data_IF_257633936736
#
_entry.id   IF_257633936736
#
_cell.length_a   1.000
_cell.length_b   1.000
_cell.length_c   1.000
_cell.angle_alpha   90.00
_cell.angle_beta   90.00
_cell.angle_gamma   90.00
#
_symmetry.space_group_name_H-M   'P 1'
#
loop_
_entity.id
_entity.type
_entity.pdbx_description
1 polymer ?
#
# COMPACT_ATOMS: atom_id res chain seq x y z
N UNK A 1 -18.29 -7.55 -32.14
CA UNK A 1 -17.44 -7.97 -32.03
C UNK A 1 -16.17 -8.02 -31.05
N UNK A 2 -15.44 -8.33 -30.15
CA UNK A 2 -14.53 -8.50 -28.53
C UNK A 2 -13.70 -8.10 -29.37
N UNK A 3 -13.21 -6.52 -28.64
CA UNK A 3 -11.71 -5.60 -28.72
C UNK A 3 -11.04 -6.12 -27.55
N UNK A 4 -9.90 -5.99 -27.88
CA UNK A 4 -8.93 -6.56 -26.63
C UNK A 4 -8.60 -4.72 -26.66
N UNK A 5 -8.25 -4.43 -25.62
CA UNK A 5 -8.07 -2.91 -25.02
C UNK A 5 -6.97 -2.88 -23.91
N UNK A 6 -5.77 -1.97 -24.13
CA UNK A 6 -4.80 -1.78 -23.45
C UNK A 6 -5.03 -0.45 -22.82
N UNK A 7 -5.17 -0.09 -21.50
CA UNK A 7 -5.02 1.05 -20.83
C UNK A 7 -4.11 1.64 -20.45
N UNK A 8 -3.20 2.34 -20.83
CA UNK A 8 -2.14 3.16 -20.17
C UNK A 8 -2.22 3.56 -18.66
N UNK A 9 -1.22 3.84 -17.94
CA UNK A 9 -1.22 4.15 -16.53
C UNK A 9 -1.91 5.72 -16.36
N UNK A 10 -1.80 6.31 -17.48
CA UNK A 10 -2.75 7.97 -17.28
C UNK A 10 -4.01 7.76 -17.83
N UNK A 11 -4.96 6.61 -18.04
CA UNK A 11 -6.05 5.56 -17.72
C UNK A 11 -6.50 6.16 -19.32
N UNK A 12 -5.22 6.45 -20.65
CA UNK A 12 -5.94 6.69 -22.19
C UNK A 12 -5.95 4.90 -22.40
N UNK A 13 -6.80 4.61 -23.44
CA UNK A 13 -7.48 3.34 -23.77
C UNK A 13 -7.47 3.17 -25.09
N UNK A 14 -6.60 2.00 -25.26
CA UNK A 14 -5.98 2.07 -27.05
C UNK A 14 -6.38 0.39 -27.23
N UNK A 15 -7.45 0.18 -28.78
CA UNK A 15 -8.01 -0.69 -28.75
C UNK A 15 -7.34 -1.26 -29.79
N UNK A 16 -7.04 -2.92 -29.59
CA UNK A 16 -6.01 -3.42 -30.19
C UNK A 16 -6.89 -4.50 -30.90
N UNK A 17 -6.49 -4.77 -32.08
CA UNK A 17 -7.27 -5.56 -32.83
C UNK A 17 -6.68 -7.08 -32.65
N UNK A 18 -7.60 -8.07 -32.37
CA UNK A 18 -7.39 -9.38 -32.08
C UNK A 18 -7.21 -10.07 -33.80
N UNK A 19 -6.00 -10.44 -33.61
CA UNK A 19 -5.61 -11.36 -35.24
C UNK A 19 -5.98 -12.58 -35.42
N UNK A 20 -5.71 -13.52 -34.89
CA UNK A 20 -5.84 -14.90 -34.42
C UNK A 20 -6.19 -15.10 -32.96
N UNK A 21 -7.01 -16.85 -33.39
CA UNK A 21 -7.58 -17.12 -31.96
C UNK A 21 -6.98 -18.78 -32.04
N UNK A 22 -6.33 -19.54 -31.45
CA UNK A 22 -6.27 -20.85 -31.20
C UNK A 22 -6.23 -21.05 -29.57
N UNK A 23 -7.19 -21.98 -29.39
CA UNK A 23 -7.40 -22.98 -28.79
C UNK A 23 -7.66 -22.15 -27.13
N UNK A 24 -6.85 -21.89 -26.47
CA UNK A 24 -6.56 -20.77 -25.44
C UNK A 24 -5.89 -20.17 -25.40
N UNK A 25 -5.83 -19.73 -26.48
CA UNK A 25 -4.40 -18.63 -26.94
C UNK A 25 -5.10 -17.14 -28.19
N UNK A 26 -4.58 -16.20 -28.13
CA UNK A 26 -5.10 -15.27 -29.08
C UNK A 26 -3.83 -14.20 -29.29
N UNK A 27 -3.94 -13.86 -30.84
CA UNK A 27 -2.80 -13.07 -31.23
C UNK A 27 -3.32 -11.75 -31.04
N UNK A 28 -2.61 -10.75 -30.94
CA UNK A 28 -3.22 -9.21 -30.83
C UNK A 28 -2.49 -8.56 -32.04
N UNK A 29 -2.81 -7.83 -32.55
CA UNK A 29 -1.81 -6.88 -33.13
C UNK A 29 -2.49 -5.25 -32.25
N UNK A 30 -0.59 -4.52 -31.53
CA UNK A 30 -0.31 -3.47 -30.45
C UNK A 30 -0.77 -2.59 -32.13
N UNK A 31 -1.52 -1.64 -31.22
CA UNK A 31 -2.04 -0.23 -31.34
C UNK A 31 -0.55 0.17 -31.72
N UNK A 32 -0.82 1.14 -33.05
CA UNK A 32 0.54 1.98 -33.18
C UNK A 32 0.92 3.37 -32.66
N UNK A 33 -0.41 3.41 -31.82
CA UNK A 33 0.01 4.99 -31.05
C UNK A 33 -0.24 4.22 -29.55
N UNK A 34 0.22 3.05 -28.99
CA UNK A 34 0.84 3.10 -27.98
C UNK A 34 2.05 3.19 -27.69
N UNK A 35 2.34 4.35 -26.67
CA UNK A 35 3.57 4.30 -26.58
C UNK A 35 4.67 3.83 -25.54
N UNK A 36 5.90 3.84 -25.13
CA UNK A 36 6.06 3.32 -24.51
C UNK A 36 5.76 3.45 -22.49
N UNK A 37 5.42 1.98 -22.20
CA UNK A 37 5.00 1.92 -20.95
C UNK A 37 4.13 0.83 -20.57
N UNK A 38 3.44 0.87 -19.48
CA UNK A 38 2.55 -0.67 -18.68
C UNK A 38 1.19 -0.04 -19.17
N UNK A 39 0.55 -1.17 -19.69
CA UNK A 39 -0.84 -1.04 -20.02
C UNK A 39 -1.64 -2.45 -19.34
N UNK A 40 -2.66 -2.21 -18.69
CA UNK A 40 -3.44 -2.83 -18.36
C UNK A 40 -4.22 -2.96 -19.30
N UNK A 41 -4.64 -4.78 -19.12
CA UNK A 41 -5.38 -5.31 -20.09
C UNK A 41 -6.69 -5.65 -19.50
N UNK A 42 -8.33 -5.26 -20.63
CA UNK A 42 -9.40 -5.10 -20.59
C UNK A 42 -9.58 -6.30 -22.03
N UNK A 43 -10.92 -6.78 -21.74
CA UNK A 43 -11.63 -7.27 -23.36
C UNK A 43 -12.91 -6.85 -22.74
N UNK A 44 -13.25 -6.27 -24.23
CA UNK A 44 -14.66 -5.22 -24.31
C UNK A 44 -15.49 -5.84 -25.33
N UNK A 45 -16.53 -5.81 -24.97
CA UNK A 45 -17.80 -6.54 -25.46
C UNK A 45 -18.74 -5.73 -26.09
N UNK A 46 -18.94 -4.54 -26.75
CA UNK A 46 -19.87 -3.72 -26.75
C UNK A 46 -19.95 -2.51 -25.62
N UNK A 47 -20.38 -2.61 -24.81
CA UNK A 47 -20.43 -1.65 -23.65
C UNK A 47 -19.95 -2.14 -22.20
N UNK A 48 -20.17 -3.72 -22.53
CA UNK A 48 -19.14 -4.16 -21.73
C UNK A 48 -17.72 -4.47 -21.48
N UNK A 49 -17.45 -4.21 -20.43
CA UNK A 49 -15.63 -4.12 -19.71
C UNK A 49 -15.31 -5.09 -19.07
N UNK A 50 -14.33 -6.35 -19.35
CA UNK A 50 -14.05 -7.21 -18.32
C UNK A 50 -12.28 -7.18 -18.03
N UNK A 51 -11.84 -6.24 -17.02
CA UNK A 51 -10.44 -6.42 -16.89
C UNK A 51 -9.85 -7.83 -16.78
N UNK A 52 -8.36 -7.72 -16.99
CA UNK A 52 -8.27 -9.40 -16.23
C UNK A 52 -7.16 -9.07 -14.96
N UNK A 53 -7.65 -7.93 -14.24
CA UNK A 53 -7.07 -7.54 -12.85
C UNK A 53 -5.77 -6.89 -13.38
N UNK A 54 -4.99 -6.80 -12.07
CA UNK A 54 -3.65 -6.40 -12.45
C UNK A 54 -2.82 -6.53 -13.32
N UNK A 55 -2.91 -7.17 -14.57
CA UNK A 55 -1.89 -7.50 -15.28
C UNK A 55 -1.79 -6.95 -16.15
N UNK A 56 -0.14 -6.66 -16.32
CA UNK A 56 0.50 -5.84 -17.28
C UNK A 56 0.91 -6.41 -17.97
N UNK A 57 0.77 -5.81 -19.11
CA UNK A 57 1.87 -5.51 -20.77
C UNK A 57 2.92 -4.51 -20.78
N UNK A 58 3.85 -4.54 -20.91
CA UNK A 58 5.24 -3.37 -20.93
C UNK A 58 5.80 -3.66 -22.76
N UNK A 59 5.26 -2.11 -23.25
CA UNK A 59 5.66 -1.55 -24.49
C UNK A 59 7.48 -0.62 -23.48
N UNK A 60 8.38 -1.61 -24.59
CA UNK A 60 9.57 -0.90 -24.01
C UNK A 60 10.68 -0.66 -25.00
N UNK A 61 11.40 0.49 -24.98
CA UNK A 61 12.60 0.63 -25.79
C UNK A 61 13.60 -0.29 -25.32
N UNK A 62 14.51 -0.81 -26.60
CA UNK A 62 15.52 -1.19 -26.58
C UNK A 62 16.44 0.00 -26.13
N UNK A 63 16.61 -0.28 -24.83
CA UNK A 63 18.03 0.83 -24.17
C UNK A 63 19.88 0.27 -24.43
N UNK A 64 19.66 -0.77 -25.19
CA UNK A 64 20.89 -1.48 -25.98
C UNK A 64 21.99 -2.09 -24.48
N UNK A 65 20.99 -2.44 -22.96
CA UNK A 65 21.90 -2.75 -22.45
C UNK A 65 21.67 -4.25 -21.84
N UNK A 66 22.34 -4.73 -21.31
CA UNK A 66 22.76 -6.49 -21.43
C UNK A 66 23.33 -6.73 -19.69
N UNK A 67 21.70 -6.94 -18.84
CA UNK A 67 21.93 -7.53 -17.74
C UNK A 67 23.38 -7.77 -17.20
N UNK A 68 23.48 -8.03 -15.84
CA UNK A 68 25.09 -8.83 -15.33
C UNK A 68 23.99 -10.31 -15.15
N UNK A 69 24.96 -11.65 -15.25
CA UNK A 69 24.89 -12.78 -14.94
C UNK A 69 23.94 -13.40 -13.99
N UNK A 70 23.01 -13.78 -13.69
CA UNK A 70 22.29 -13.74 -12.49
C UNK A 70 21.16 -12.87 -12.15
N UNK A 71 21.03 -11.49 -13.13
CA UNK A 71 19.90 -10.88 -13.11
C UNK A 71 18.56 -11.30 -13.14
N UNK A 72 17.46 -11.12 -12.70
CA UNK A 72 16.54 -12.08 -13.32
C UNK A 72 15.29 -10.58 -13.39
N UNK A 73 15.47 -9.32 -12.81
CA UNK A 73 14.87 -8.29 -13.04
C UNK A 73 15.94 -7.64 -12.91
N UNK A 74 15.18 -6.42 -14.15
CA UNK A 74 16.40 -5.25 -14.41
C UNK A 74 15.42 -4.13 -14.91
N UNK A 75 15.12 -2.96 -14.86
CA UNK A 75 15.06 -1.68 -15.38
C UNK A 75 15.06 -0.41 -15.38
N UNK A 76 14.64 0.85 -15.93
CA UNK A 76 14.81 2.03 -15.81
C UNK A 76 14.28 2.70 -15.07
N UNK A 77 14.69 3.78 -14.37
CA UNK A 77 13.86 4.81 -13.51
C UNK A 77 14.11 5.91 -14.35
N UNK A 78 12.84 6.82 -14.77
CA UNK A 78 13.46 8.05 -15.10
C UNK A 78 11.84 9.19 -14.16
N UNK A 79 12.17 10.51 -14.81
CA UNK A 79 11.29 11.31 -14.73
C UNK A 79 11.28 12.13 -16.06
N UNK A 80 10.13 12.67 -16.42
CA UNK A 80 9.84 13.35 -17.83
C UNK A 80 10.88 12.99 -18.75
N UNK A 81 11.72 11.44 -18.67
CA UNK A 81 12.44 10.80 -19.80
C UNK A 81 13.87 11.09 -19.46
N UNK A 82 14.42 12.04 -18.18
CA UNK A 82 15.68 12.05 -17.64
C UNK A 82 15.83 10.85 -16.76
N UNK A 83 17.14 10.22 -16.65
CA UNK A 83 17.36 9.12 -15.57
C UNK A 83 17.63 9.56 -14.38
N UNK A 84 16.73 8.74 -13.38
CA UNK A 84 16.88 8.88 -11.67
C UNK A 84 17.70 8.42 -11.05
N UNK A 85 19.22 8.78 -10.40
CA UNK A 85 20.17 8.02 -10.10
C UNK A 85 19.24 7.67 -8.84
N UNK A 86 20.50 6.42 -7.19
CA UNK A 86 19.96 6.45 -6.33
C UNK A 86 18.57 5.86 -6.04
N UNK A 87 17.60 5.70 -7.17
CA UNK A 87 16.26 5.67 -6.65
C UNK A 87 16.02 3.40 -6.51
N UNK A 88 15.99 3.70 -4.76
CA UNK A 88 15.71 2.39 -4.45
C UNK A 88 14.22 1.50 -5.03
N UNK A 89 15.19 0.50 -5.34
CA UNK A 89 14.16 -1.08 -6.03
C UNK A 89 13.83 -2.11 -4.97
N UNK A 90 13.15 -2.77 -5.17
CA UNK A 90 12.58 -3.49 -4.14
C UNK A 90 12.17 -5.00 -4.40
N UNK A 91 12.04 -5.91 -4.20
CA UNK A 91 10.82 -7.10 -4.11
C UNK A 91 10.60 -7.41 -3.00
N UNK A 92 10.68 -6.84 -2.06
CA UNK A 92 10.35 -6.97 -1.12
C UNK A 92 11.32 -8.47 -0.23
N UNK A 93 12.53 -8.16 -0.86
CA UNK A 93 13.94 -9.34 -0.15
C UNK A 93 14.58 -8.20 -0.74
N UNK A 94 15.27 -8.36 -1.44
CA UNK A 94 16.82 -7.70 -2.26
C UNK A 94 16.05 -6.53 -2.51
N UNK A 95 17.34 -5.43 -1.94
CA UNK A 95 17.00 -4.13 -2.35
C UNK A 95 18.16 -3.82 -3.30
N UNK A 96 18.01 -3.02 -3.99
CA UNK A 96 18.94 -1.99 -4.97
C UNK A 96 19.06 -0.81 -5.15
N UNK A 97 19.82 0.07 -5.72
CA UNK A 97 19.36 1.74 -6.04
C UNK A 97 19.95 1.64 -7.86
N UNK A 98 19.47 2.55 -8.12
CA UNK A 98 19.56 2.37 -9.32
C UNK A 98 21.01 3.38 -10.12
N UNK A 99 21.80 3.13 -10.78
CA UNK A 99 23.15 4.08 -11.25
C UNK A 99 22.75 5.15 -11.88
N UNK A 100 24.07 6.26 -12.44
CA UNK A 100 23.50 7.61 -12.79
C UNK A 100 22.71 7.29 -14.05
N UNK A 101 22.96 6.20 -14.90
CA UNK A 101 21.81 5.78 -16.51
C UNK A 101 20.07 5.71 -15.69
N UNK A 102 20.14 5.70 -14.15
CA UNK A 102 19.01 5.17 -14.10
C UNK A 102 18.68 3.64 -14.07
N UNK A 103 19.81 3.12 -13.51
CA UNK A 103 19.76 1.29 -14.36
C UNK A 103 19.66 0.89 -13.34
N UNK A 104 18.43 -0.55 -12.65
CA UNK A 104 18.95 -1.02 -11.34
C UNK A 104 18.92 -2.23 -11.71
N UNK A 105 19.35 -3.36 -10.83
CA UNK A 105 19.51 -4.83 -11.41
C UNK A 105 19.26 -5.55 -10.39
N UNK A 106 18.16 -6.43 -10.16
CA UNK A 106 18.18 -7.24 -8.95
C UNK A 106 17.82 -8.69 -9.02
N UNK A 107 19.14 -9.78 -8.14
CA UNK A 107 18.93 -10.68 -8.24
C UNK A 107 17.42 -11.47 -7.22
N UNK A 108 17.08 -11.52 -8.00
CA UNK A 108 15.21 -11.58 -7.33
C UNK A 108 14.94 -13.55 -7.37
N UNK A 109 14.68 -13.92 -6.26
CA UNK A 109 13.70 -15.53 -6.62
C UNK A 109 12.16 -15.20 -6.48
N UNK A 110 11.90 -14.26 -7.01
CA UNK A 110 10.69 -13.93 -7.35
C UNK A 110 9.23 -14.00 -6.70
N UNK A 111 9.58 -14.23 -4.93
CA UNK A 111 9.17 -14.81 -4.08
C UNK A 111 7.94 -14.47 -3.75
N UNK A 112 7.48 -13.38 -3.64
CA UNK A 112 6.47 -12.25 -3.45
C UNK A 112 5.58 -11.75 -5.06
N UNK A 113 6.26 -12.31 -6.07
CA UNK A 113 5.66 -12.08 -7.35
C UNK A 113 5.48 -10.57 -7.75
N UNK A 114 6.03 -9.99 -6.94
CA UNK A 114 6.29 -7.92 -7.35
C UNK A 114 7.68 -7.60 -7.04
N UNK A 115 7.66 -6.57 -7.85
CA UNK A 115 8.87 -5.57 -7.96
C UNK A 115 8.62 -3.64 -7.44
N UNK A 116 8.88 -3.25 -6.69
CA UNK A 116 8.37 -2.05 -6.44
C UNK A 116 9.51 -0.84 -6.17
N UNK A 117 9.45 0.39 -6.45
CA UNK A 117 9.97 1.66 -6.68
C UNK A 117 9.85 2.36 -4.91
N UNK A 118 10.79 2.52 -3.80
CA UNK A 118 10.68 2.99 -2.99
C UNK A 118 10.44 4.60 -3.62
N UNK A 119 9.31 5.44 -4.33
CA UNK A 119 9.31 6.57 -4.41
C UNK A 119 10.13 7.64 -3.98
N UNK A 120 11.29 8.38 -4.87
CA UNK A 120 12.10 9.37 -4.04
C UNK A 120 11.78 10.66 -3.57
N UNK A 121 12.25 10.89 -2.71
CA UNK A 121 11.95 12.71 -2.24
C UNK A 121 11.79 13.66 -3.76
N UNK A 122 10.76 14.03 -3.64
CA UNK A 122 10.57 15.22 -4.80
C UNK A 122 9.73 14.63 -5.88
N UNK A 123 9.59 13.05 -5.85
CA UNK A 123 8.78 12.78 -6.86
C UNK A 123 7.80 12.30 -6.66
N UNK A 124 6.59 11.86 -7.50
CA UNK A 124 5.66 11.13 -7.57
C UNK A 124 5.52 10.25 -8.70
N UNK A 125 4.73 9.16 -8.48
CA UNK A 125 4.23 8.05 -9.05
C UNK A 125 2.59 8.21 -9.79
N UNK A 126 2.56 8.16 -10.95
CA UNK A 126 0.92 7.76 -11.86
C UNK A 126 0.08 7.29 -10.65
N UNK A 127 -1.14 7.73 -10.73
CA UNK A 127 -2.23 6.65 -10.16
C UNK A 127 -3.33 6.43 -10.96
N UNK A 128 -3.42 5.53 -10.66
CA UNK A 128 -5.15 4.41 -10.76
C UNK A 128 -5.96 4.40 -9.76
N UNK A 129 -6.85 5.77 -9.82
CA UNK A 129 -7.55 6.16 -9.18
C UNK A 129 -7.22 6.44 -7.97
N UNK A 130 -7.45 6.03 -6.71
CA UNK A 130 -6.66 6.42 -5.71
C UNK A 130 -5.34 5.74 -5.06
N UNK A 131 -4.73 4.50 -6.06
CA UNK A 131 -3.97 3.83 -5.87
C UNK A 131 -2.73 4.13 -6.35
N UNK A 132 -1.40 4.26 -5.94
CA UNK A 132 -0.22 4.77 -6.27
C UNK A 132 0.11 3.94 -7.21
N UNK A 133 0.79 4.17 -8.55
CA UNK A 133 1.75 2.77 -9.22
C UNK A 133 2.92 3.08 -9.24
N UNK A 134 3.72 2.52 -7.90
CA UNK A 134 4.97 2.34 -7.44
C UNK A 134 5.16 0.74 -7.80
N UNK A 135 4.65 0.05 -8.05
CA UNK A 135 4.85 -1.80 -8.30
C UNK A 135 4.66 -2.48 -9.60
N UNK A 136 5.35 -3.12 -10.14
CA UNK A 136 4.59 -4.06 -10.87
C UNK A 136 4.53 -5.87 -10.63
N UNK A 137 4.00 -6.30 -10.86
CA UNK A 137 3.90 -7.83 -11.00
C UNK A 137 4.90 -8.67 -11.70
N UNK A 138 5.48 -9.42 -11.33
CA UNK A 138 6.62 -10.36 -11.90
C UNK A 138 6.20 -11.54 -12.08
N UNK A 139 6.72 -12.10 -13.00
CA UNK A 139 6.50 -13.78 -14.05
C UNK A 139 7.22 -14.65 -12.12
N UNK A 140 6.67 -15.85 -12.52
CA UNK A 140 6.77 -16.43 -11.32
C UNK A 140 8.28 -17.34 -11.83
N UNK A 141 8.86 -17.54 -13.00
CA UNK A 141 9.82 -18.22 -13.56
C UNK A 141 11.14 -17.44 -13.53
N UNK A 142 11.69 -17.94 -12.28
CA UNK A 142 13.24 -17.00 -11.80
C UNK A 142 14.41 -17.28 -13.31
N UNK A 143 14.30 -17.95 -14.17
CA UNK A 143 14.94 -18.37 -15.55
C UNK A 143 14.92 -17.21 -16.60
N UNK A 144 13.33 -16.32 -16.38
CA UNK A 144 13.29 -15.25 -17.16
C UNK A 144 13.49 -14.05 -16.45
N UNK A 145 14.73 -13.39 -17.49
CA UNK A 145 14.94 -12.04 -16.71
C UNK A 145 13.61 -11.16 -17.49
N UNK A 146 13.26 -9.95 -16.77
CA UNK A 146 12.25 -9.26 -17.30
C UNK A 146 12.51 -8.07 -16.82
N UNK A 147 12.28 -6.95 -17.81
CA UNK A 147 12.75 -5.46 -18.06
C UNK A 147 11.25 -4.87 -16.99
N UNK A 148 11.41 -4.67 -16.05
CA UNK A 148 10.24 -3.39 -15.58
C UNK A 148 10.84 -2.00 -14.90
N UNK A 149 10.24 -1.17 -15.99
CA UNK A 149 10.75 0.52 -15.88
C UNK A 149 9.51 1.14 -15.08
N UNK A 150 10.23 2.09 -14.18
CA UNK A 150 9.61 2.88 -13.09
C UNK A 150 9.55 4.22 -14.15
N UNK A 151 8.09 4.90 -14.32
CA UNK A 151 8.24 6.45 -14.62
C UNK A 151 7.20 6.90 -13.69
N UNK A 152 8.48 8.03 -13.09
CA UNK A 152 7.91 8.91 -12.19
C UNK A 152 7.89 10.57 -12.74
N UNK A 153 7.07 11.17 -12.02
CA UNK A 153 6.88 12.67 -11.81
C UNK A 153 7.26 13.51 -11.10
N UNK A 154 8.63 14.47 -11.31
CA UNK A 154 8.99 15.39 -10.72
C UNK A 154 7.92 16.45 -9.75
N UNK A 155 8.21 16.90 -8.68
CA UNK A 155 7.34 17.74 -7.89
C UNK A 155 7.62 18.09 -7.44
N UNK A 156 6.98 19.83 -7.08
CA UNK A 156 7.69 20.73 -6.31
C UNK A 156 6.95 20.75 -5.28
N UNK A 157 7.26 21.48 -3.39
CA UNK A 157 6.67 21.50 -2.30
C UNK A 157 5.86 20.12 -1.71
N UNK A 158 6.52 19.75 -1.89
CA UNK A 158 7.08 18.29 -1.17
C UNK A 158 7.20 18.53 0.51
N UNK A 159 8.11 18.95 0.15
CA UNK A 159 8.62 19.13 2.03
C UNK A 159 7.45 20.17 2.95
N UNK A 160 6.46 20.50 2.40
CA UNK A 160 4.90 20.68 2.89
C UNK A 160 4.00 20.16 2.65
N UNK A 161 3.31 18.96 3.30
CA UNK A 161 2.17 18.49 2.98
C UNK A 161 1.19 18.11 4.11
N UNK A 162 0.03 17.84 3.61
CA UNK A 162 -1.13 16.95 4.33
C UNK A 162 -1.27 15.59 4.44
N UNK A 163 -1.21 15.35 4.91
CA UNK A 163 -1.14 13.48 5.45
C UNK A 163 -2.56 13.32 6.17
N UNK A 164 -3.41 12.59 5.59
CA UNK A 164 -5.11 12.16 5.74
C UNK A 164 -4.24 10.46 6.50
N UNK A 165 -4.39 10.58 7.77
CA UNK A 165 -4.43 9.01 8.40
C UNK A 165 -5.96 8.50 8.33
N UNK A 166 -6.24 7.55 7.37
CA UNK A 166 -7.49 6.63 7.85
C UNK A 166 -7.49 5.35 8.15
N UNK A 167 -7.71 5.33 9.59
CA UNK A 167 -7.80 3.95 10.19
C UNK A 167 -9.22 3.54 10.06
N UNK A 168 -9.33 1.52 10.04
CA UNK A 168 -10.18 1.00 10.20
C UNK A 168 -11.81 1.63 9.66
N UNK A 169 -11.81 1.41 8.56
CA UNK A 169 -13.28 1.92 7.92
C UNK A 169 -14.24 0.73 7.81
N UNK A 170 -13.86 -0.36 8.12
CA UNK A 170 -14.46 -1.42 7.94
C UNK A 170 -16.19 -1.76 6.99
N UNK A 171 -15.92 -1.66 5.80
CA UNK A 171 -16.79 -1.61 4.70
C UNK A 171 -17.18 -2.70 4.52
N UNK A 172 -18.51 -3.00 4.26
CA UNK A 172 -18.94 -4.63 4.45
C UNK A 172 -20.39 -4.52 3.41
N UNK A 173 -21.29 -3.61 3.06
CA UNK A 173 -22.29 -3.35 2.02
C UNK A 173 -23.50 -3.98 3.35
N UNK A 174 -23.58 -3.19 4.50
CA UNK A 174 -23.91 -4.18 5.86
C UNK A 174 -24.89 -2.59 6.50
N UNK A 175 -26.17 -2.95 6.58
CA UNK A 175 -27.00 -1.90 7.22
C UNK A 175 -26.73 -0.76 6.81
N UNK A 176 -25.76 0.51 6.90
CA UNK A 176 -26.01 1.75 6.98
C UNK A 176 -23.98 2.38 6.61
N UNK A 177 -23.32 1.01 7.07
CA UNK A 177 -22.29 1.64 6.56
C UNK A 177 -21.55 2.32 5.37
N UNK A 178 -21.95 2.27 4.08
CA UNK A 178 -21.68 2.99 2.54
C UNK A 178 -22.12 3.76 2.78
N UNK A 179 -23.44 4.75 3.41
CA UNK A 179 -23.97 5.79 3.28
C UNK A 179 -23.07 6.26 3.98
N UNK A 180 -23.00 5.97 5.28
CA UNK A 180 -22.83 6.93 6.58
C UNK A 180 -21.03 7.11 5.41
N UNK A 181 -20.34 6.34 5.31
CA UNK A 181 -18.72 6.18 4.60
C UNK A 181 -18.83 7.67 3.71
N UNK A 182 -20.12 7.66 3.05
CA UNK A 182 -20.26 8.74 2.09
C UNK A 182 -20.02 10.29 2.89
N UNK A 183 -20.57 10.47 3.97
CA UNK A 183 -20.75 11.67 4.71
C UNK A 183 -19.02 11.89 4.93
N UNK A 184 -18.61 11.07 5.81
CA UNK A 184 -17.02 10.66 5.88
C UNK A 184 -16.48 11.12 4.83
N UNK A 185 -16.66 10.86 3.72
CA UNK A 185 -16.31 11.12 2.39
C UNK A 185 -16.09 12.87 1.87
N UNK A 186 -17.56 13.08 2.23
CA UNK A 186 -17.86 15.19 1.58
C UNK A 186 -17.09 15.56 2.24
N UNK A 187 -16.99 14.94 4.22
CA UNK A 187 -16.39 16.01 5.35
C UNK A 187 -15.04 16.25 4.74
N UNK A 188 -14.08 15.07 4.24
CA UNK A 188 -13.25 15.05 3.99
C UNK A 188 -12.00 15.89 3.03
N UNK A 189 -13.08 15.38 2.06
CA UNK A 189 -13.11 16.40 0.78
C UNK A 189 -13.01 17.74 0.45
N UNK A 190 -14.13 18.46 1.68
CA UNK A 190 -14.51 19.85 2.13
C UNK A 190 -13.15 20.48 2.90
N UNK A 191 -12.44 19.33 3.81
CA UNK A 191 -11.02 19.59 4.49
C UNK A 191 -10.25 19.98 3.70
N UNK A 192 -9.86 18.80 2.17
CA UNK A 192 -9.28 19.04 1.36
C UNK A 192 -9.38 20.29 0.41
N UNK A 193 -10.02 20.65 -0.09
CA UNK A 193 -10.92 22.26 -0.53
C UNK A 193 -9.80 23.24 -0.06
N UNK A 194 -9.81 23.17 1.38
CA UNK A 194 -9.63 24.05 2.34
C UNK A 194 -7.88 24.31 2.27
N UNK A 195 -7.21 22.98 1.85
CA UNK A 195 -5.97 23.14 1.64
C UNK A 195 -5.06 22.87 0.73
N UNK A 196 -5.78 23.50 -0.88
CA UNK A 196 -5.76 23.01 -1.93
C UNK A 196 -4.05 23.58 -2.42
N UNK A 197 -3.85 24.60 -1.58
CA UNK A 197 -2.21 25.15 -1.42
C UNK A 197 -1.26 24.44 -1.38
N UNK A 198 -1.24 23.10 -0.84
CA UNK A 198 -0.46 22.18 0.02
C UNK A 198 -0.43 21.12 -0.81
N UNK A 199 0.32 19.71 -0.82
CA UNK A 199 0.03 18.48 -1.39
C UNK A 199 -0.68 17.80 -0.30
N UNK A 200 -1.21 16.94 -0.73
CA UNK A 200 -2.32 16.06 0.20
C UNK A 200 -1.84 14.78 -0.51
N UNK A 201 -1.89 13.46 0.93
CA UNK A 201 -1.86 12.08 0.64
C UNK A 201 -2.63 11.98 1.89
N UNK A 202 -2.69 10.45 1.58
CA UNK A 202 -3.25 9.55 2.60
C UNK A 202 -2.69 8.16 3.16
N UNK A 203 -2.65 7.58 4.18
CA UNK A 203 -2.94 6.82 4.64
C UNK A 203 -3.36 6.04 5.17
N UNK A 204 -4.12 4.70 4.73
CA UNK A 204 -5.10 3.91 5.28
C UNK A 204 -4.29 2.72 5.80
N UNK A 205 -4.78 2.26 7.40
CA UNK A 205 -4.06 1.73 8.12
C UNK A 205 -4.52 0.24 8.39
N UNK A 206 -4.71 0.09 7.27
CA UNK A 206 -5.66 -1.56 7.23
C UNK A 206 -7.25 -1.61 7.67
N UNK A 207 -7.69 -2.97 7.67
CA UNK A 207 -9.00 -3.21 8.22
C UNK A 207 -10.04 -1.70 7.22
N UNK A 208 -9.83 -1.84 5.76
CA UNK A 208 -10.74 -1.63 4.90
C UNK A 208 -11.50 -1.85 4.43
N UNK A 209 -11.80 -3.28 4.58
CA UNK A 209 -13.14 -4.35 4.76
C UNK A 209 -13.47 -4.77 5.64
N UNK A 210 -14.54 -5.86 5.46
CA UNK A 210 -14.50 -6.93 7.40
C UNK A 210 -14.70 -8.41 5.84
N UNK A 211 -13.98 -9.19 6.10
CA UNK A 211 -13.55 -10.30 5.97
C UNK A 211 -15.18 -11.25 6.04
N UNK A 212 -15.44 -10.99 7.11
CA UNK A 212 -16.53 -11.89 7.35
C UNK A 212 -17.87 -11.56 6.55
N UNK A 213 -17.97 -10.31 5.83
CA UNK A 213 -19.18 -10.07 4.53
C UNK A 213 -18.69 -9.94 3.26
N UNK A 214 -17.47 -10.71 2.60
CA UNK A 214 -16.92 -10.80 1.63
C UNK A 214 -17.28 -11.76 0.47
N UNK A 215 -17.79 -12.75 1.14
CA UNK A 215 -19.08 -13.79 0.36
C UNK A 215 -20.43 -13.06 0.66
N UNK A 216 -21.18 -12.86 1.49
CA UNK A 216 -22.43 -12.82 1.59
C UNK A 216 -22.82 -11.63 1.26
N UNK A 217 -21.98 -10.39 1.69
CA UNK A 217 -22.83 -9.42 0.94
C UNK A 217 -21.86 -8.84 -0.96
N UNK A 218 -20.92 -9.65 -1.09
CA UNK A 218 -20.01 -9.93 -2.23
C UNK A 218 -19.48 -8.45 -2.07
N UNK A 219 -19.09 -8.29 -0.95
CA UNK A 219 -18.29 -6.35 -0.71
C UNK A 219 -16.93 -6.86 -0.40
N UNK A 220 -15.62 -7.20 -1.11
CA UNK A 220 -14.41 -7.36 -0.84
C UNK A 220 -13.74 -6.37 -1.38
N UNK A 221 -12.42 -6.29 -1.15
CA UNK A 221 -10.65 -5.24 -1.52
C UNK A 221 -11.22 -4.91 -2.98
N UNK A 222 -12.20 -5.09 -4.38
CA UNK A 222 -12.62 -4.67 -5.40
C UNK A 222 -13.68 -3.74 -5.11
N UNK A 223 -14.84 -4.29 -4.32
CA UNK A 223 -15.95 -2.94 -4.34
C UNK A 223 -15.31 -1.75 -2.95
N UNK A 224 -14.72 -2.19 -2.31
CA UNK A 224 -13.80 -1.21 -1.82
C UNK A 224 -13.30 -0.06 -2.41
N UNK A 225 -12.29 -0.26 -3.21
CA UNK A 225 -11.54 0.38 -4.78
C UNK A 225 -12.66 1.08 -4.95
N UNK A 226 -13.66 0.17 -5.50
CA UNK A 226 -14.89 1.06 -6.38
C UNK A 226 -15.46 1.99 -5.35
N UNK A 227 -15.45 1.67 -4.12
CA UNK A 227 -16.26 2.90 -3.76
C UNK A 227 -15.53 4.36 -2.83
N UNK A 228 -14.25 3.97 -2.96
CA UNK A 228 -13.07 5.09 -2.68
C UNK A 228 -12.85 5.82 -3.99
N UNK A 229 -12.54 5.10 -4.82
CA UNK A 229 -12.49 5.60 -6.49
C UNK A 229 -13.05 6.53 -6.65
N UNK A 230 -14.31 6.40 -6.44
CA UNK A 230 -15.75 6.93 -6.94
C UNK A 230 -15.89 8.50 -6.14
N UNK A 231 -14.90 8.23 -4.39
CA UNK A 231 -15.13 9.43 -3.53
C UNK A 231 -14.32 10.21 -3.64
N UNK A 232 -12.75 9.67 -3.26
CA UNK A 232 -11.95 10.63 -2.68
C UNK A 232 -10.84 10.36 -4.20
N UNK A 233 -11.41 10.93 -5.62
CA UNK A 233 -10.56 11.23 -6.75
C UNK A 233 -9.71 12.09 -6.35
N UNK A 234 -8.13 11.58 -7.25
CA UNK A 234 -6.83 12.68 -7.29
C UNK A 234 -6.47 12.75 -5.61
N UNK A 235 -6.55 11.52 -4.85
CA UNK A 235 -5.92 11.50 -3.65
C UNK A 235 -5.20 10.21 -3.58
N UNK A 236 -3.98 10.45 -3.54
CA UNK A 236 -2.95 9.02 -3.55
C UNK A 236 -3.00 8.75 -2.22
N UNK A 237 -3.88 7.48 -1.96
CA UNK A 237 -4.05 6.42 -0.62
C UNK A 237 -2.75 5.60 -0.44
N UNK A 238 -1.47 5.58 -0.11
CA UNK A 238 -0.75 4.63 0.67
C UNK A 238 -1.44 3.80 1.49
N UNK A 239 -1.51 1.98 0.99
CA UNK A 239 -2.37 1.45 1.67
C UNK A 239 -1.63 0.34 2.61
N UNK A 240 -1.96 -0.32 4.31
CA UNK A 240 -1.54 -1.35 4.69
C UNK A 240 -2.65 -2.07 4.85
N UNK A 241 -2.40 -3.14 4.65
CA UNK A 241 -3.35 -4.61 4.89
C UNK A 241 -3.80 -4.84 6.40
N UNK A 242 -4.75 -4.90 7.23
CA UNK A 242 -5.42 -5.07 8.22
C UNK A 242 -5.97 -6.48 8.32
N UNK A 243 -6.06 -6.89 9.69
CA UNK A 243 -6.52 -8.37 9.95
C UNK A 243 -7.89 -8.98 8.99
N UNK A 244 -8.79 -7.58 8.93
CA UNK A 244 -9.89 -7.80 7.89
C UNK A 244 -10.05 -7.70 6.53
N UNK A 245 -8.45 -7.43 5.77
CA UNK A 245 -8.41 -7.49 4.75
C UNK A 245 -7.57 -8.46 3.92
N UNK A 246 -7.82 -9.73 4.51
CA UNK A 246 -7.32 -11.47 4.83
C UNK A 246 -8.54 -11.93 4.46
N UNK A 247 -7.99 -13.26 3.26
CA UNK A 247 -9.64 -14.14 2.75
C UNK A 247 -9.34 -15.15 4.05
N UNK A 248 -10.07 -15.14 5.09
CA UNK A 248 -10.46 -16.40 5.94
C UNK A 248 -10.55 -17.64 5.48
N UNK A 249 -10.85 -17.67 4.40
CA UNK A 249 -11.18 -19.10 3.45
C UNK A 249 -9.87 -19.70 3.34
N UNK A 250 -8.67 -18.86 2.74
CA UNK A 250 -7.48 -19.28 2.96
C UNK A 250 -6.94 -20.35 3.60
N UNK A 251 -5.79 -21.07 3.20
CA UNK A 251 -5.09 -21.93 4.60
C UNK A 251 -4.00 -21.56 5.16
N UNK A 252 -3.16 -20.60 4.82
CA UNK A 252 -1.83 -20.04 5.24
C UNK A 252 -1.88 -18.24 5.05
N UNK A 253 -1.05 -17.44 5.71
CA UNK A 253 -0.84 -16.29 5.40
C UNK A 253 -0.92 -16.06 4.03
N UNK A 254 0.02 -16.46 3.24
CA UNK A 254 0.25 -16.24 1.83
C UNK A 254 -0.59 -15.71 0.88
N UNK A 255 -1.79 -17.08 1.00
CA UNK A 255 -3.04 -17.41 -0.16
C UNK A 255 -4.05 -16.09 0.53
N UNK A 256 -4.25 -16.06 2.30
CA UNK A 256 -5.17 -15.12 2.75
C UNK A 256 -4.89 -13.22 2.34
N UNK A 257 -3.68 -13.12 2.30
CA UNK A 257 -2.86 -11.89 1.98
C UNK A 257 -2.96 -11.67 0.22
N UNK A 258 -3.25 -12.53 0.00
CA UNK A 258 -3.07 -12.53 -1.98
C UNK A 258 -4.16 -11.42 -2.76
N UNK A 259 -5.66 -11.77 -2.19
CA UNK A 259 -6.54 -10.70 -2.83
C UNK A 259 -5.99 -9.36 -2.39
N UNK A 260 -5.40 -8.75 -1.71
CA UNK A 260 -5.16 -7.29 -0.83
C UNK A 260 -3.75 -7.19 -2.25
N UNK A 261 -2.37 -8.42 -2.49
CA UNK A 261 -1.51 -7.90 -2.70
C UNK A 261 -1.75 -7.82 -4.68
N UNK A 262 -3.22 -8.86 -4.95
CA UNK A 262 -3.85 -8.58 -6.23
C UNK A 262 -4.67 -7.45 -6.79
N UNK A 263 -5.17 -6.65 -5.51
CA UNK A 263 -6.13 -5.42 -6.13
C UNK A 263 -5.39 -3.96 -5.45
N UNK A 264 -4.93 -4.36 -4.43
CA UNK A 264 -3.94 -2.76 -3.76
C UNK A 264 -2.86 -2.42 -3.95
N UNK A 265 -1.80 -2.89 -3.04
CA UNK A 265 -0.18 -3.07 -3.37
C UNK A 265 0.52 -3.96 -2.21
N UNK A 266 1.50 -4.31 -2.46
CA UNK A 266 2.25 -5.16 -1.64
C UNK A 266 2.49 -4.86 -0.25
N UNK A 267 2.31 -6.14 0.26
CA UNK A 267 2.09 -6.20 1.84
C UNK A 267 2.95 -5.55 2.86
N UNK A 268 4.12 -5.36 2.43
CA UNK A 268 5.41 -4.41 2.73
C UNK A 268 5.94 -3.33 1.64
N UNK A 269 6.02 -2.53 1.89
CA UNK A 269 7.31 -1.24 0.92
C UNK A 269 7.21 -0.19 2.11
N UNK A 270 8.11 0.63 0.90
CA UNK A 270 8.95 2.21 1.13
C UNK A 270 8.43 3.10 0.34
N UNK A 271 8.39 4.21 0.73
CA UNK A 271 8.49 5.44 -0.03
C UNK A 271 8.73 6.52 0.39
N UNK A 272 9.34 7.58 0.12
CA UNK A 272 9.31 9.06 0.48
C UNK A 272 8.70 10.42 0.08
N UNK A 273 8.05 10.94 0.83
CA UNK A 273 7.60 12.35 0.89
C UNK A 273 8.33 13.26 1.40
N UNK A 274 9.04 14.31 1.09
CA UNK A 274 9.64 15.11 1.51
C UNK A 274 10.80 14.92 2.09
N UNK A 275 10.98 15.24 3.01
CA UNK A 275 12.32 14.79 4.03
C UNK A 275 11.70 13.76 4.84
N UNK A 276 11.10 12.91 4.94
CA UNK A 276 10.06 11.94 5.83
C UNK A 276 10.51 10.68 4.58
N UNK A 277 11.06 9.23 5.60
CA UNK A 277 11.00 7.83 4.42
C UNK A 277 9.96 7.38 5.10
N UNK A 278 8.71 7.03 4.86
CA UNK A 278 7.59 5.98 5.01
C UNK A 278 8.07 4.39 4.90
N UNK A 279 7.72 3.90 6.07
CA UNK A 279 7.85 2.26 5.63
C UNK A 279 6.49 1.69 6.32
N UNK A 280 5.70 0.99 5.48
CA UNK A 280 4.26 0.44 5.24
C UNK A 280 4.82 -1.40 5.45
N UNK A 281 4.57 -1.84 6.70
CA UNK A 281 5.06 -3.63 7.05
C UNK A 281 3.03 -4.09 7.08
N UNK A 282 3.42 -5.22 7.23
CA UNK A 282 2.46 -6.34 7.43
C UNK A 282 2.46 -7.13 8.48
N UNK A 283 1.97 -6.57 9.74
CA UNK A 283 2.38 -7.25 11.13
C UNK A 283 1.17 -7.88 11.09
N UNK A 284 0.19 -8.67 10.34
CA UNK A 284 -0.56 -9.54 10.60
C UNK A 284 -0.22 -11.10 10.14
N UNK A 285 0.11 -12.16 10.77
CA UNK A 285 0.50 -13.34 10.61
C UNK A 285 -1.28 -14.33 10.39
N UNK A 286 -1.56 -14.72 9.03
CA UNK A 286 -2.66 -15.90 9.06
C UNK A 286 -2.21 -17.40 9.40
N UNK A 287 -0.95 -17.48 9.34
CA UNK A 287 -0.56 -19.14 9.06
C UNK A 287 -1.60 -20.02 9.98
N UNK A 288 -2.00 -19.12 10.99
CA UNK A 288 -3.01 -20.61 11.66
C UNK A 288 -4.47 -20.77 11.21
N UNK A 289 -4.60 -19.80 9.38
CA UNK A 289 -5.91 -19.87 9.08
C UNK A 289 -5.82 -21.61 8.22
N UNK A 290 -7.33 -22.25 8.42
CA UNK A 290 -7.79 -23.58 7.60
C UNK A 290 -8.64 -23.19 6.79
N UNK A 291 -9.09 -22.27 6.59
CA UNK A 291 -9.96 -21.54 5.38
C UNK A 291 -11.61 -22.14 6.34
N UNK A 292 -11.75 -22.08 7.52
CA UNK A 292 -13.52 -22.03 8.37
C UNK A 292 -13.23 -21.22 9.11
N UNK A 293 -12.81 -20.35 9.62
CA UNK A 293 -12.54 -19.37 11.17
C UNK A 293 -11.70 -17.57 10.84
N UNK A 294 -12.39 -16.76 10.27
CA UNK A 294 -11.42 -15.55 10.48
C UNK A 294 -10.95 -15.48 12.03
N UNK A 295 -10.15 -14.54 12.14
CA UNK A 295 -9.41 -14.03 13.55
C UNK A 295 -8.64 -15.40 14.54
N UNK A 296 -8.31 -15.92 13.39
CA UNK A 296 -6.44 -16.95 13.82
C UNK A 296 -5.63 -16.43 13.33
N UNK A 297 -5.26 -15.45 13.30
CA UNK A 297 -4.21 -14.59 13.47
C UNK A 297 -3.33 -14.05 14.65
N UNK A 298 -1.97 -13.68 14.19
CA UNK A 298 -1.11 -13.08 15.26
C UNK A 298 -0.60 -11.70 15.06
N UNK A 299 -0.31 -11.26 16.09
CA UNK A 299 0.36 -9.75 15.47
C UNK A 299 2.14 -10.00 15.56
N UNK A 300 2.48 -10.29 14.67
CA UNK A 300 4.05 -10.01 14.24
C UNK A 300 4.74 -9.98 13.12
N UNK A 301 5.43 -9.12 12.89
CA UNK A 301 6.30 -8.97 11.86
C UNK A 301 7.71 -10.43 11.54
N UNK A 302 7.34 -10.80 10.04
CA UNK A 302 8.09 -12.14 9.48
C UNK A 302 9.71 -11.93 9.48
N UNK A 303 10.17 -12.64 9.74
CA UNK A 303 12.35 -12.03 9.44
C UNK A 303 12.23 -12.20 8.00
N UNK A 304 11.35 -12.49 7.30
CA UNK A 304 11.30 -11.74 6.29
C UNK A 304 11.37 -10.05 5.67
N UNK A 305 10.63 -9.80 6.42
CA UNK A 305 9.89 -8.19 6.74
C UNK A 305 11.25 -7.30 7.46
N UNK A 306 12.08 -7.98 8.42
CA UNK A 306 12.43 -7.75 9.50
C UNK A 306 14.14 -7.52 8.54
N UNK A 307 14.39 -8.32 7.64
CA UNK A 307 15.96 -8.43 7.51
C UNK A 307 15.65 -7.47 5.68
N UNK A 308 14.46 -7.19 5.06
CA UNK A 308 14.12 -6.42 4.30
C UNK A 308 14.39 -5.08 4.72
N UNK A 309 13.73 -4.91 5.92
CA UNK A 309 13.64 -3.12 6.19
C UNK A 309 15.01 -2.63 6.84
N UNK A 310 16.31 -3.96 7.02
CA UNK A 310 17.48 -3.33 7.63
C UNK A 310 18.16 -3.25 6.40
N UNK A 311 17.89 -3.59 4.98
CA UNK A 311 18.18 -3.46 3.78
C UNK A 311 17.96 -2.12 3.43
N UNK A 312 16.24 -1.85 3.35
CA UNK A 312 15.93 -0.51 2.75
C UNK A 312 16.41 0.41 3.94
N UNK A 313 16.67 0.68 4.94
CA UNK A 313 16.99 1.59 6.04
C UNK A 313 18.89 1.31 5.94
N UNK A 314 19.04 0.93 5.16
CA UNK A 314 20.64 1.24 4.89
C UNK A 314 20.71 2.26 3.56
N UNK A 315 19.78 2.51 3.02
CA UNK A 315 19.40 3.23 2.03
C UNK A 315 19.01 4.79 2.08
N UNK A 316 19.05 5.15 3.65
CA UNK A 316 18.22 5.98 4.54
C UNK A 316 19.66 6.88 4.86
N UNK A 317 19.71 7.79 5.50
CA UNK A 317 20.45 8.44 5.94
C UNK A 317 19.66 8.55 7.39
N UNK A 318 20.83 8.32 8.23
CA UNK A 318 20.85 7.99 10.13
C UNK A 318 19.48 9.74 10.34
N UNK A 319 19.77 11.02 9.98
CA UNK A 319 18.86 12.10 10.56
C UNK A 319 17.41 12.20 9.82
N UNK A 320 17.48 11.25 8.72
CA UNK A 320 16.04 11.02 8.16
C UNK A 320 14.72 10.70 9.08
N UNK A 321 13.87 11.20 9.01
CA UNK A 321 12.67 10.74 10.09
C UNK A 321 12.13 9.45 9.71
N UNK A 322 11.62 8.72 10.19
CA UNK A 322 10.69 7.12 9.70
C UNK A 322 9.53 7.41 10.69
N UNK A 323 8.47 7.30 9.40
CA UNK A 323 7.41 6.95 9.90
C UNK A 323 6.92 5.46 9.02
N UNK A 324 6.66 4.25 10.59
CA UNK A 324 6.64 3.38 10.08
C UNK A 324 5.16 3.08 10.16
N UNK A 325 4.42 2.73 9.36
CA UNK A 325 3.33 2.00 9.31
C UNK A 325 2.73 0.82 9.48
N UNK A 326 1.78 0.30 10.68
CA UNK A 326 1.41 -0.76 10.39
C UNK A 326 0.10 -0.86 11.02
N UNK A 327 -1.03 -1.88 11.23
CA UNK A 327 -2.41 -1.88 11.19
C UNK A 327 -2.59 -2.36 12.85
N UNK A 328 -2.15 -3.29 13.18
CA UNK A 328 -1.68 -3.50 14.68
C UNK A 328 -1.09 -2.58 15.87
N UNK A 329 -1.40 -2.08 16.62
CA UNK A 329 -0.33 -1.62 17.86
C UNK A 329 1.07 -2.08 17.88
N UNK A 330 1.65 -1.65 18.30
CA UNK A 330 3.45 -2.71 19.19
C UNK A 330 3.24 -2.29 20.30
N UNK A 331 2.53 -1.12 21.09
CA UNK A 331 2.31 -1.07 22.21
C UNK A 331 1.16 -1.17 22.78
N UNK A 332 0.36 -1.77 23.92
CA UNK A 332 -0.79 -1.97 24.28
C UNK A 332 -1.02 -1.71 26.04
N UNK A 333 -1.75 -0.30 26.15
CA UNK A 333 -1.90 0.51 27.64
C UNK A 333 -2.14 -1.23 28.45
N UNK A 334 -1.74 -1.45 29.71
CA UNK A 334 -1.88 -2.57 30.49
C UNK A 334 -2.97 -1.96 31.60
N UNK A 335 -3.40 -2.82 32.20
CA UNK A 335 -3.92 -2.34 32.94
C UNK A 335 -3.80 -2.24 34.58
N UNK A 336 -2.78 -2.84 34.92
CA UNK A 336 -1.71 -3.03 35.73
C UNK A 336 -0.47 -2.14 35.99
N UNK A 337 0.46 -1.99 34.78
CA UNK A 337 1.91 -2.23 34.84
C UNK A 337 2.66 -0.94 33.47
N UNK A 338 1.55 0.12 33.20
CA UNK A 338 1.38 1.43 32.22
C UNK A 338 2.07 0.22 30.90
N UNK A 339 2.34 0.31 30.17
CA UNK A 339 2.94 -0.28 28.61
C UNK A 339 3.23 -1.64 28.69
N UNK A 340 2.50 -2.40 27.48
CA UNK A 340 3.17 -3.99 27.52
C UNK A 340 3.19 -4.14 25.61
N UNK A 341 4.38 -4.92 25.12
CA UNK A 341 4.07 -5.43 23.85
C UNK A 341 3.16 -6.18 23.63
N UNK A 342 2.81 -5.69 22.19
CA UNK A 342 1.30 -6.52 22.28
C UNK A 342 1.87 -7.49 20.70
N UNK A 343 2.81 -7.32 20.32
CA UNK A 343 3.30 -7.97 19.27
C UNK A 343 4.14 -9.35 20.15
N UNK A 344 4.62 -9.88 19.04
CA UNK A 344 5.60 -11.32 19.23
C UNK A 344 6.79 -10.26 19.65
N UNK A 345 6.94 -10.77 20.87
CA UNK A 345 8.04 -10.05 21.68
C UNK A 345 9.57 -9.87 21.01
N UNK A 346 10.20 -11.39 20.41
CA UNK A 346 11.13 -11.39 19.11
C UNK A 346 11.33 -10.25 18.59
N UNK A 347 10.55 -10.46 17.60
CA UNK A 347 10.63 -9.60 16.18
C UNK A 347 10.25 -8.06 16.90
N UNK A 348 9.41 -7.76 17.81
CA UNK A 348 9.71 -6.40 18.40
C UNK A 348 10.83 -6.15 18.85
N UNK A 349 11.45 -6.71 19.64
CA UNK A 349 12.85 -6.59 19.97
C UNK A 349 13.65 -6.31 18.60
N UNK A 350 13.75 -6.99 17.45
CA UNK A 350 14.44 -6.90 16.59
C UNK A 350 14.28 -5.81 16.17
N UNK A 351 12.55 -5.09 15.42
CA UNK A 351 12.55 -3.77 15.06
C UNK A 351 13.00 -2.54 16.24
N UNK A 352 12.51 -2.70 16.96
CA UNK A 352 13.61 -1.68 17.98
C UNK A 352 14.86 -1.51 17.76
N UNK A 353 15.75 -2.36 17.54
CA UNK A 353 17.36 -2.74 17.54
C UNK A 353 17.25 -1.84 15.80
N UNK A 354 16.57 -2.46 14.91
CA UNK A 354 16.56 -1.70 13.15
C UNK A 354 16.40 -0.20 13.71
N UNK A 355 15.04 0.46 14.37
CA UNK A 355 15.19 1.30 14.78
C UNK A 355 16.27 2.41 15.45
N UNK A 356 17.01 1.92 15.93
CA UNK A 356 18.02 2.73 16.79
C UNK A 356 18.60 3.61 16.33
N UNK A 357 18.86 4.70 17.33
CA UNK A 357 19.31 5.98 17.02
C UNK A 357 18.60 6.83 15.51
N UNK A 358 17.18 6.37 15.39
CA UNK A 358 16.53 6.94 14.09
C UNK A 358 15.22 7.45 15.06
N UNK A 359 14.91 8.93 14.45
CA UNK A 359 13.58 9.34 15.16
C UNK A 359 12.48 9.07 13.98
N UNK A 360 11.79 8.27 14.95
CA UNK A 360 10.67 7.25 14.36
C UNK A 360 9.28 7.46 14.72
N UNK A 361 8.56 7.65 14.08
CA UNK A 361 6.87 8.21 14.45
C UNK A 361 6.35 6.24 13.81
N UNK A 362 5.21 6.04 14.86
CA UNK A 362 4.48 4.13 14.48
C UNK A 362 3.68 5.14 14.47
N UNK A 363 2.70 4.78 13.05
CA UNK A 363 1.32 4.71 13.25
C UNK A 363 0.40 3.27 13.32
N UNK A 364 -0.64 3.44 13.90
CA UNK A 364 -1.52 2.12 14.10
C UNK A 364 -2.72 2.45 14.36
N UNK A 365 -3.76 1.37 14.16
CA UNK A 365 -5.24 1.23 14.18
C UNK A 365 -5.32 0.50 15.36
N UNK A 366 -6.88 -0.78 14.22
CA UNK A 366 -6.89 -1.72 15.18
C UNK A 366 -7.41 -2.00 16.06
N UNK A 367 -7.13 -1.33 17.59
CA UNK A 367 -8.22 -1.18 18.56
C UNK A 367 -9.26 -0.45 18.15
N UNK A 368 -9.50 0.32 17.26
CA UNK A 368 -10.19 1.81 17.57
C UNK A 368 -10.63 2.56 18.78
N UNK A 369 -9.18 2.28 19.96
CA UNK A 369 -8.57 3.50 20.36
C UNK A 369 -7.62 4.68 20.26
N UNK A 370 -7.74 5.35 20.77
CA UNK A 370 -6.51 6.77 20.42
C UNK A 370 -5.87 7.09 21.68
N UNK A 371 -4.60 6.40 21.38
CA UNK A 371 -3.64 6.85 22.46
C UNK A 371 -1.97 6.91 21.57
N UNK A 372 -1.20 7.48 22.58
CA UNK A 372 -0.09 7.74 22.41
C UNK A 372 1.12 6.81 23.56
N UNK A 373 2.20 6.38 22.92
CA UNK A 373 3.37 5.82 23.17
C UNK A 373 4.45 6.88 22.98
N UNK A 374 5.45 7.61 23.84
CA UNK A 374 6.06 8.70 23.95
C UNK A 374 7.60 8.09 23.96
N UNK A 375 8.92 8.61 23.51
CA UNK A 375 10.08 8.26 24.01
C UNK A 375 10.28 8.16 25.70
N UNK A 376 9.66 9.06 26.26
CA UNK A 376 9.90 8.65 28.04
C UNK A 376 9.49 7.74 28.97
N UNK A 377 8.67 6.71 27.38
CA UNK A 377 8.07 5.36 28.38
C UNK A 377 8.93 4.44 28.09
N UNK A 378 9.17 3.18 29.15
CA UNK A 378 10.41 2.81 29.28
C UNK A 378 9.93 1.51 28.52
N UNK A 379 9.41 1.45 27.92
CA UNK A 379 8.71 0.45 26.98
C UNK A 379 9.34 0.72 25.37
N UNK A 380 9.78 1.54 25.45
CA UNK A 380 10.73 2.31 24.06
C UNK A 380 11.68 2.01 24.20
N UNK A 381 12.80 1.17 25.40
CA UNK A 381 13.83 0.82 25.61
C UNK A 381 15.05 1.87 25.02
N UNK A 382 14.51 3.33 25.35
CA UNK A 382 15.42 4.53 25.28
C UNK A 382 15.54 5.19 23.43
N UNK A 383 14.68 4.33 22.91
CA UNK A 383 14.48 4.74 21.34
C UNK A 383 13.81 6.37 21.35
N UNK A 384 14.27 7.39 20.39
CA UNK A 384 13.29 8.33 19.80
C UNK A 384 12.51 7.96 19.17
N UNK A 385 11.62 6.96 19.64
CA UNK A 385 10.26 6.55 19.35
C UNK A 385 8.74 7.06 19.52
N UNK A 386 7.82 7.13 18.82
CA UNK A 386 6.30 7.83 19.34
C UNK A 386 5.59 6.60 18.64
N UNK A 387 4.09 5.82 19.34
CA UNK A 387 3.64 5.13 18.56
C UNK A 387 2.14 6.08 18.80
N UNK A 388 1.89 6.22 17.62
CA UNK A 388 0.33 7.41 17.57
C UNK A 388 -0.98 5.67 17.03
N UNK A 389 -1.49 5.06 17.91
CA UNK A 389 -3.24 4.50 17.31
C UNK A 389 -3.75 5.12 17.47
N UNK A 390 -4.41 5.71 16.58
CA UNK A 390 -5.31 5.93 15.72
C UNK A 390 -7.12 5.57 16.11
N UNK A 391 -7.87 5.92 16.94
CA UNK A 391 -9.06 5.85 16.67
C UNK A 391 -9.75 5.29 14.90
N UNK A 392 -10.68 4.59 15.10
CA UNK A 392 -11.00 3.85 13.35
C UNK A 392 -12.32 5.30 12.92
N UNK A 393 -12.31 5.21 11.69
CA UNK A 393 -13.53 6.21 11.39
C UNK A 393 -14.53 5.60 11.37
N UNK A 394 -14.85 4.12 11.64
CA UNK A 394 -16.14 3.51 11.40
C UNK A 394 -16.51 3.60 12.98
N UNK A 395 -15.78 4.19 14.22
CA UNK A 395 -15.63 4.12 15.68
C UNK A 395 -15.95 2.50 15.59
N UNK A 396 -17.33 2.45 16.66
CA UNK A 396 -17.78 0.95 17.11
C UNK A 396 -18.63 0.39 15.63
N UNK A 397 -17.82 0.39 14.74
CA UNK A 397 -18.07 -0.51 13.77
C UNK A 397 -19.81 -0.01 12.84
N UNK A 398 -19.06 1.08 12.53
CA UNK A 398 -20.84 2.00 12.46
C UNK A 398 -22.14 2.36 13.27
N UNK A 399 -21.73 1.57 14.21
CA UNK A 399 -22.70 1.18 15.49
C UNK A 399 -23.03 2.55 16.09
N UNK A 400 -24.11 3.37 15.96
CA UNK A 400 -24.33 4.56 16.91
C UNK A 400 -25.53 3.91 18.15
N UNK A 401 -24.86 4.32 19.51
CA UNK A 401 -25.38 4.08 20.61
C UNK A 401 -26.79 4.81 21.07
N UNK A 402 -27.51 4.11 21.89
CA UNK A 402 -28.95 4.71 22.33
C UNK A 402 -28.66 6.11 22.98
N UNK A 403 -27.69 6.87 23.18
CA UNK A 403 -26.93 7.60 24.67
C UNK A 403 -26.65 8.87 22.85
N UNK A 404 -25.66 8.92 21.88
CA UNK A 404 -25.36 9.24 20.97
C UNK A 404 -25.78 9.00 19.78
N UNK A 405 -27.50 9.19 19.32
CA UNK A 405 -28.00 8.52 17.81
C UNK A 405 -27.13 9.43 17.21
N UNK A 406 -27.03 8.51 15.98
CA UNK A 406 -26.23 9.26 14.56
C UNK A 406 -24.70 9.53 14.74
N UNK A 407 -24.41 9.80 16.19
CA UNK A 407 -23.12 9.97 16.22
C UNK A 407 -22.19 8.15 16.38
N UNK A 408 -21.03 8.08 15.67
CA UNK A 408 -20.30 6.27 16.05
C UNK A 408 -18.94 7.11 17.07
N UNK A 409 -19.10 6.39 17.84
CA UNK A 409 -18.08 6.33 18.92
C UNK A 409 -17.17 5.11 18.98
N UNK A 410 -15.73 5.59 19.39
CA UNK A 410 -14.67 4.33 19.57
C UNK A 410 -15.28 3.55 20.90
N UNK A 411 -14.77 2.86 21.55
CA UNK A 411 -14.93 2.25 22.67
C UNK A 411 -14.26 3.13 24.04
N UNK A 412 -13.44 4.00 23.44
CA UNK A 412 -12.58 5.35 24.38
C UNK A 412 -13.60 6.73 23.93
N UNK A 413 -14.59 6.28 23.30
CA UNK A 413 -15.73 7.62 23.15
C UNK A 413 -15.13 8.54 22.48
N UNK A 414 -14.17 8.53 21.26
CA UNK A 414 -13.75 9.25 20.52
C UNK A 414 -14.66 9.25 19.11
N UNK A 415 -15.05 10.33 19.07
CA UNK A 415 -15.86 10.52 17.51
C UNK A 415 -15.43 9.92 16.55
N UNK A 416 -16.31 8.91 15.66
CA UNK A 416 -15.80 8.50 14.20
C UNK A 416 -15.03 9.51 13.34
N UNK A 417 -13.76 8.97 12.83
CA UNK A 417 -13.37 10.37 11.93
C UNK A 417 -11.91 9.74 11.31
N UNK A 418 -11.01 10.92 11.45
CA UNK A 418 -9.76 10.42 10.53
C UNK A 418 -8.52 11.63 11.01
N UNK A 419 -7.40 11.20 11.52
CA UNK A 419 -6.11 12.43 11.72
C UNK A 419 -5.87 12.92 10.15
N UNK A 420 -5.11 14.27 10.76
CA UNK A 420 -5.11 15.56 9.74
C UNK A 420 -3.37 15.91 10.19
N UNK A 421 -2.42 15.07 9.33
CA UNK A 421 -1.09 15.36 9.94
C UNK A 421 -0.44 16.35 8.46
N UNK A 422 0.00 17.71 9.32
CA UNK A 422 0.94 18.72 8.44
C UNK A 422 1.65 18.92 8.77
N UNK A 423 2.85 17.96 7.66
CA UNK A 423 4.08 17.97 8.09
C UNK A 423 4.80 18.68 7.13
N UNK A 424 6.31 19.58 8.00
CA UNK A 424 6.49 20.65 7.36
C UNK A 424 7.97 20.68 7.65
N UNK A 425 9.07 19.77 6.40
CA UNK A 425 10.36 19.53 6.68
C UNK A 425 10.60 17.99 7.37
N UNK A 426 11.40 18.15 8.28
CA UNK A 426 11.74 17.22 8.94
C UNK A 426 10.81 16.96 10.33
#
# INVERSE_FOLDING_TARGET
>A
SDNFVLESEAGVSYICKIINVSGSSFTVAINSQCETGYYNISLKRGIRKKSAGRTYISIIENIGFTPAPDTTIYGLVTAEGAPIAGAVVSDGIEVTTTDAGGIYQLKSAKKWGYVFISIPSGYEVPSQGVLPQFFYYTKADTKITERIDFKLKQVDGQDNYILYVLGDMHLANRTSDLSQFLDFTEDLNACRNLNTGRRQYAIALGDMTWDLYWYDNNYALPEYLATVNNQLRDLQIFHTIGNHDYDYKAKNDLEAGRPYVNNIAPAYYSFNLGQVHYVVMDDIDCDSYDGTISRNYKKRLTNDQLTWLGKDLMQVDQDIPIILVMHAQVFYPSQTDGWKIDHDAVGTNQLLKLLAGRRTHILTGHTHLNFNVTPDDDITGGNDLYEHNTAAICGSWWWSGHLTPDVHLSPDGTPGGYAIWQVSGQ
#
